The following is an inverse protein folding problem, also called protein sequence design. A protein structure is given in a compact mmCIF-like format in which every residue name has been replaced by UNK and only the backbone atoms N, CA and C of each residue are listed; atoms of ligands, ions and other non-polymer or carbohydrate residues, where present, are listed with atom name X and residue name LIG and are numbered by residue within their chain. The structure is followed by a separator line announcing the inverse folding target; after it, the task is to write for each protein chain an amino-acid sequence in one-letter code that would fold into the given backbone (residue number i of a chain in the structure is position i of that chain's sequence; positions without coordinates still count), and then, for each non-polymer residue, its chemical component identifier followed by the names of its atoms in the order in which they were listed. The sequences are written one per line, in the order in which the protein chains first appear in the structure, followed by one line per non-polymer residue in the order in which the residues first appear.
data_IF_393245697883
#
_entry.id   IF_393245697883
#
_cell.length_a   1.000
_cell.length_b   1.000
_cell.length_c   1.000
_cell.angle_alpha   90.00
_cell.angle_beta   90.00
_cell.angle_gamma   90.00
#
_symmetry.space_group_name_H-M   'P 1'
#
loop_
_entity.id
_entity.type
_entity.pdbx_description
1 polymer ?
#
# COMPACT_ATOMS: atom_id res chain seq x y z
N UNK A 1 -12.32 -7.07 -9.65
CA UNK A 1 -13.21 -5.57 -8.63
C UNK A 1 -12.04 -4.65 -8.63
N UNK A 2 -11.83 -3.63 -9.57
CA UNK A 2 -10.82 -2.88 -8.95
C UNK A 2 -11.07 -1.48 -8.40
N UNK A 3 -11.24 -1.31 -7.05
CA UNK A 3 -11.77 -0.87 -6.40
C UNK A 3 -10.34 0.93 -5.98
N UNK A 4 -10.84 1.76 -7.02
CA UNK A 4 -10.20 3.05 -6.57
C UNK A 4 -10.12 3.85 -5.00
N UNK A 5 -9.59 3.12 -4.40
CA UNK A 5 -9.60 4.04 -3.34
C UNK A 5 -8.89 5.38 -3.13
N UNK A 6 -10.21 6.39 -2.96
CA UNK A 6 -10.14 7.68 -3.76
C UNK A 6 -9.04 8.24 -2.43
N UNK A 7 -8.35 9.72 -2.60
CA UNK A 7 -7.76 10.49 -2.15
C UNK A 7 -7.95 11.01 -1.04
N UNK A 8 -9.11 10.70 -0.65
CA UNK A 8 -9.22 11.01 1.14
C UNK A 8 -8.85 10.28 2.50
N UNK A 9 -8.12 11.15 3.04
CA UNK A 9 -7.84 10.46 4.66
C UNK A 9 -8.95 9.93 5.23
N UNK A 10 -10.13 9.42 5.01
CA UNK A 10 -11.20 8.94 5.71
C UNK A 10 -11.23 7.79 4.89
N UNK A 11 -11.55 7.55 3.81
CA UNK A 11 -11.14 6.19 2.52
C UNK A 11 -10.07 5.06 2.98
N UNK A 12 -8.74 6.00 2.60
CA UNK A 12 -7.76 5.14 3.09
C UNK A 12 -7.97 4.54 4.46
N UNK A 13 -8.22 5.24 5.78
CA UNK A 13 -8.52 4.80 7.15
C UNK A 13 -9.58 3.69 7.25
N UNK A 14 -10.63 3.93 6.15
CA UNK A 14 -11.39 2.57 6.35
C UNK A 14 -11.01 1.76 5.85
N UNK A 15 -10.17 1.63 4.68
CA UNK A 15 -9.35 0.91 3.29
C UNK A 15 -8.48 0.01 4.38
N UNK A 16 -7.41 1.05 5.57
CA UNK A 16 -6.64 0.36 6.03
C UNK A 16 -7.09 -0.65 7.62
N UNK A 17 -8.41 -0.63 7.98
CA UNK A 17 -8.84 -0.86 8.86
C UNK A 17 -9.43 -2.80 8.44
N UNK A 18 -10.05 -2.30 7.17
CA UNK A 18 -10.62 -4.28 6.13
C UNK A 18 -9.56 -4.45 6.37
N UNK A 19 -8.49 -4.11 6.17
CA UNK A 19 -7.11 -4.83 5.03
C UNK A 19 -6.84 -5.35 6.63
N UNK A 20 -6.47 -4.77 8.02
CA UNK A 20 -6.02 -5.30 8.79
C UNK A 20 -6.69 -6.45 9.85
N UNK A 21 -8.49 -6.08 9.82
CA UNK A 21 -8.95 -6.90 10.11
C UNK A 21 -9.09 -8.39 9.64
N UNK A 22 -8.66 -8.41 7.94
CA UNK A 22 -8.52 -9.45 7.07
C UNK A 22 -7.49 -10.47 7.47
N UNK A 23 -6.19 -9.38 8.24
CA UNK A 23 -5.08 -9.68 8.52
C UNK A 23 -4.00 -10.03 7.36
N UNK A 24 -4.22 -8.94 6.79
CA UNK A 24 -3.23 -7.93 5.71
C UNK A 24 -2.33 -7.51 5.84
N UNK A 25 -1.40 -6.48 5.35
CA UNK A 25 -0.72 -5.64 5.68
C UNK A 25 -0.56 -4.38 4.93
N UNK A 26 -0.43 -3.09 5.52
CA UNK A 26 -0.16 -2.21 4.61
C UNK A 26 0.59 -1.12 5.28
N UNK A 27 1.97 -0.68 3.95
CA UNK A 27 3.10 -0.23 4.04
C UNK A 27 3.03 1.60 3.06
N UNK A 28 3.80 1.89 2.87
CA UNK A 28 4.55 3.14 2.19
C UNK A 28 4.77 2.00 0.77
N UNK A 29 5.37 1.95 -0.64
CA UNK A 29 5.99 1.22 -1.36
C UNK A 29 7.64 0.76 -1.04
N UNK A 30 8.08 1.43 0.18
CA UNK A 30 9.47 0.96 0.97
C UNK A 30 9.42 0.14 1.96
N UNK A 31 7.82 -0.44 2.18
CA UNK A 31 7.42 -1.23 3.22
C UNK A 31 7.63 -1.24 4.55
N UNK A 32 7.03 0.49 4.78
CA UNK A 32 7.46 1.49 5.61
C UNK A 32 6.33 1.35 6.41
N UNK A 33 6.13 2.35 7.63
CA UNK A 33 4.59 2.72 8.29
C UNK A 33 3.88 3.39 7.99
N UNK A 34 2.52 2.40 8.38
CA UNK A 34 1.51 2.99 7.46
C UNK A 34 1.10 4.11 8.41
N UNK A 35 0.62 5.42 7.39
CA UNK A 35 0.26 6.62 7.73
C UNK A 35 0.15 7.92 6.92
N UNK A 36 0.87 7.58 5.40
CA UNK A 36 0.02 8.38 4.47
C UNK A 36 -0.52 7.80 3.16
N UNK A 37 -1.41 8.41 2.91
CA UNK A 37 -2.45 8.21 1.98
C UNK A 37 -2.06 8.05 0.27
N UNK A 38 -0.71 8.49 0.66
CA UNK A 38 -0.41 8.54 -0.95
C UNK A 38 0.72 7.65 -0.68
N UNK A 39 0.96 6.80 -1.69
CA UNK A 39 1.88 5.53 -2.21
C UNK A 39 1.76 4.26 -0.72
N UNK A 40 0.53 4.10 -1.07
CA UNK A 40 0.17 2.92 -0.28
C UNK A 40 0.10 1.35 -0.52
N UNK A 41 0.69 0.24 -0.03
CA UNK A 41 0.70 -1.12 -0.46
C UNK A 41 -0.04 -1.68 0.65
N UNK A 42 -1.24 -2.11 -0.08
CA UNK A 42 -2.12 -3.24 0.98
C UNK A 42 -2.35 -4.67 0.17
N UNK A 43 -1.90 -5.97 1.06
CA UNK A 43 -1.87 -6.93 0.93
C UNK A 43 -1.94 -7.88 1.31
N UNK A 44 -2.28 -9.88 1.24
CA UNK A 44 -2.57 -10.31 2.36
C UNK A 44 -1.16 -10.81 3.15
N UNK A 45 0.06 -9.98 3.33
CA UNK A 45 1.07 -10.10 3.74
C UNK A 45 2.20 -11.55 3.10
N UNK A 46 1.88 -12.72 2.38
CA UNK A 46 2.93 -13.63 1.87
C UNK A 46 3.36 -12.90 0.57
N UNK A 47 2.84 -11.77 -0.25
CA UNK A 47 3.92 -11.50 -0.76
C UNK A 47 4.15 -9.96 -1.04
N UNK A 48 4.44 -9.22 0.57
CA UNK A 48 4.04 -7.60 0.50
C UNK A 48 5.62 -7.18 0.45
N UNK A 49 6.21 -7.94 0.80
CA UNK A 49 8.10 -7.85 0.21
C UNK A 49 8.37 -7.68 -0.94
N UNK A 50 8.08 -8.72 -1.89
CA UNK A 50 8.42 -8.75 -2.94
C UNK A 50 7.85 -7.67 -3.95
N UNK A 51 6.43 -7.20 -3.59
CA UNK A 51 5.84 -6.24 -4.01
C UNK A 51 6.14 -4.96 -3.57
N UNK A 52 7.08 -4.64 -2.55
CA UNK A 52 7.35 -3.58 -2.16
C UNK A 52 8.70 -3.52 -2.50
N UNK A 53 9.51 -4.49 -3.07
CA UNK A 53 10.80 -4.48 -3.84
C UNK A 53 10.33 -4.14 -5.07
N UNK A 54 9.32 -4.61 -5.97
CA UNK A 54 9.35 -3.93 -7.34
C UNK A 54 8.55 -2.61 -7.44
N UNK A 55 7.66 -2.61 -6.58
CA UNK A 55 7.52 -0.66 -6.61
C UNK A 55 8.46 0.02 -6.79
N UNK A 56 9.35 0.01 -5.87
CA UNK A 56 10.64 0.59 -5.59
C UNK A 56 11.35 0.68 -6.74
N UNK A 57 11.46 -0.56 -7.86
CA UNK A 57 12.43 -0.51 -8.47
C UNK A 57 11.43 0.31 -10.33
N UNK A 58 10.40 0.31 -9.97
CA UNK A 58 9.66 1.45 -11.48
C UNK A 58 9.74 2.69 -10.62
N UNK A 59 9.47 3.00 -9.25
CA UNK A 59 9.73 4.68 -8.72
C UNK A 59 11.33 4.72 -8.75
N UNK A 60 12.10 4.33 -8.58
CA UNK A 60 13.70 4.58 -9.53
C UNK A 60 13.75 4.97 -10.73
N UNK A 61 13.28 3.82 -11.28
CA UNK A 61 13.21 4.17 -13.29
C UNK A 61 12.42 5.13 -13.44
N UNK A 62 11.27 5.65 -13.19
CA UNK A 62 10.83 6.96 -13.69
C UNK A 62 11.56 7.99 -13.10
N UNK A 63 12.64 7.68 -12.15
CA UNK A 63 13.46 9.40 -12.08
C UNK A 63 14.47 9.37 -13.25
N UNK A 64 14.01 9.79 -14.15
CA UNK A 64 14.95 9.87 -15.24
C UNK A 64 14.53 11.06 -16.58
#
# INVERSE_FOLDING_TARGET
MAAEIGRYREDFAAGVLIVKEAGGVVSDFAGGEEGQPFETLATNGRIHEVMSLELMSVKRGQVG
#
